data_IF_166295940352
#
_entry.id   IF_166295940352
#
_cell.length_a   1.000
_cell.length_b   1.000
_cell.length_c   1.000
_cell.angle_alpha   90.00
_cell.angle_beta   90.00
_cell.angle_gamma   90.00
#
_symmetry.space_group_name_H-M   'P 1'
#
loop_
_entity.id
_entity.type
_entity.pdbx_description
1 polymer ?
#
# COMPACT_ATOMS: atom_id res chain seq x y z
N UNK A 1 0.19 -27.47 6.58
CA UNK A 1 -0.71 -27.28 8.38
C UNK A 1 0.14 -26.46 9.30
N UNK A 2 -0.26 -25.78 10.18
CA UNK A 2 0.17 -25.57 11.13
C UNK A 2 0.04 -27.13 12.20
N UNK A 3 1.27 -27.06 13.28
CA UNK A 3 1.02 -28.09 14.67
C UNK A 3 0.05 -27.17 15.74
N UNK A 4 -0.18 -26.11 15.47
CA UNK A 4 -0.99 -25.64 16.98
C UNK A 4 -2.42 -24.82 15.95
N UNK A 5 -3.34 -25.14 16.97
CA UNK A 5 -4.59 -24.49 16.45
C UNK A 5 -5.60 -23.80 17.65
N UNK A 6 -7.04 -23.91 17.15
CA UNK A 6 -7.78 -23.75 18.12
C UNK A 6 -8.74 -24.77 18.17
N UNK A 7 -8.87 -25.26 20.07
CA UNK A 7 -10.68 -25.96 20.09
C UNK A 7 -11.54 -24.65 19.68
N UNK A 8 -12.53 -25.24 19.12
CA UNK A 8 -14.06 -24.25 18.35
C UNK A 8 -14.81 -24.62 18.91
N UNK A 9 -15.60 -24.13 19.11
CA UNK A 9 -17.32 -24.48 19.76
C UNK A 9 -18.26 -23.95 18.27
N UNK A 10 -18.92 -24.10 17.60
CA UNK A 10 -20.01 -24.21 16.40
C UNK A 10 -20.77 -23.60 17.08
N UNK A 11 -21.52 -22.61 16.99
CA UNK A 11 -22.35 -21.58 17.30
C UNK A 11 -23.74 -22.12 16.85
N UNK A 12 -23.77 -21.60 15.33
CA UNK A 12 -24.52 -21.85 14.33
C UNK A 12 -24.47 -22.05 13.18
N UNK A 13 -24.66 -22.93 12.07
CA UNK A 13 -24.38 -23.29 10.88
C UNK A 13 -25.65 -22.40 9.89
N UNK A 14 -25.64 -21.61 9.09
CA UNK A 14 -26.59 -21.25 8.08
C UNK A 14 -26.30 -21.44 6.97
N UNK A 15 -27.47 -22.30 5.94
CA UNK A 15 -27.37 -22.18 4.59
C UNK A 15 -27.97 -21.08 4.09
N UNK A 16 -26.70 -19.84 3.23
CA UNK A 16 -26.94 -19.25 2.29
C UNK A 16 -26.59 -19.45 0.91
N UNK A 17 -27.53 -19.49 -0.02
CA UNK A 17 -27.33 -19.63 -1.92
C UNK A 17 -26.25 -20.16 -2.17
N UNK A 18 -25.85 -21.57 -1.74
CA UNK A 18 -24.49 -22.35 -2.62
C UNK A 18 -23.29 -22.54 -1.07
N UNK A 19 -23.37 -21.66 -0.42
CA UNK A 19 -22.71 -21.72 0.70
C UNK A 19 -22.89 -21.89 2.16
N UNK A 20 -22.37 -22.81 3.44
CA UNK A 20 -22.57 -22.77 4.15
C UNK A 20 -21.73 -21.86 5.11
N UNK A 21 -22.89 -20.88 6.26
CA UNK A 21 -21.90 -19.63 6.83
C UNK A 21 -21.87 -20.44 8.34
N UNK A 22 -20.77 -20.50 8.89
CA UNK A 22 -20.46 -21.17 10.15
C UNK A 22 -19.78 -20.04 10.67
N UNK A 23 -20.68 -20.08 12.33
CA UNK A 23 -20.29 -19.32 13.44
C UNK A 23 -19.49 -19.92 14.54
N UNK A 24 -18.56 -19.48 14.95
CA UNK A 24 -18.05 -20.24 16.01
C UNK A 24 -17.53 -19.52 16.91
N UNK A 25 -17.06 -20.14 18.27
CA UNK A 25 -16.17 -19.12 19.16
C UNK A 25 -14.92 -20.54 19.43
N UNK A 26 -13.72 -19.93 19.45
CA UNK A 26 -12.67 -20.15 19.95
C UNK A 26 -12.75 -20.61 21.80
N UNK A 27 -12.37 -21.55 21.98
CA UNK A 27 -12.14 -22.16 23.36
C UNK A 27 -11.06 -22.18 24.02
N UNK A 28 -10.05 -22.70 23.24
CA UNK A 28 -8.54 -23.13 23.87
C UNK A 28 -8.27 -23.18 22.78
N UNK A 29 -6.25 -23.21 22.82
CA UNK A 29 -5.53 -23.69 22.31
C UNK A 29 -5.45 -25.09 22.13
N UNK A 30 -4.93 -25.66 21.33
CA UNK A 30 -4.60 -26.85 20.67
C UNK A 30 -3.03 -27.29 20.08
N UNK A 31 -2.38 -28.20 20.56
CA UNK A 31 -1.14 -28.96 19.49
C UNK A 31 -2.10 -30.04 19.37
N UNK A 32 -1.61 -30.39 17.26
CA UNK A 32 -2.11 -31.51 17.10
C UNK A 32 -0.73 -32.52 17.24
N UNK A 33 -1.30 -33.86 17.74
CA UNK A 33 -0.50 -34.58 17.91
C UNK A 33 -0.67 -35.18 16.74
N UNK A 34 -1.39 -35.85 15.81
CA UNK A 34 -1.65 -37.04 15.07
C UNK A 34 -2.78 -36.66 14.10
N UNK A 35 -2.60 -37.01 12.62
CA UNK A 35 -4.00 -36.01 11.47
C UNK A 35 -3.79 -37.40 10.72
N UNK A 36 -4.98 -38.00 10.41
CA UNK A 36 -5.52 -39.07 9.69
C UNK A 36 -6.42 -38.63 8.49
N UNK A 37 -6.14 -38.77 7.63
CA UNK A 37 -7.06 -38.47 5.89
C UNK A 37 -7.73 -39.55 6.08
N UNK A 38 -8.81 -39.38 6.10
CA UNK A 38 -10.42 -40.81 5.50
C UNK A 38 -10.42 -40.11 3.89
N UNK A 39 -9.90 -39.33 3.30
CA UNK A 39 -10.33 -39.00 2.28
C UNK A 39 -11.53 -37.77 1.91
N UNK A 40 -12.56 -37.72 3.19
CA UNK A 40 -13.52 -36.93 3.23
C UNK A 40 -13.11 -35.96 4.04
N UNK A 41 -12.53 -36.48 5.21
CA UNK A 41 -12.42 -35.06 6.36
C UNK A 41 -10.79 -35.41 7.24
N UNK A 42 -10.46 -34.84 7.74
CA UNK A 42 -9.13 -34.92 8.42
C UNK A 42 -9.52 -34.83 9.87
N UNK A 43 -9.52 -36.04 10.67
CA UNK A 43 -9.40 -36.59 11.82
C UNK A 43 -8.15 -35.74 12.78
N UNK A 44 -7.88 -35.54 13.99
CA UNK A 44 -6.68 -35.57 14.34
C UNK A 44 -7.01 -35.85 15.95
N UNK A 45 -5.75 -36.05 16.77
CA UNK A 45 -5.56 -36.11 17.82
C UNK A 45 -5.40 -35.03 18.31
N UNK A 46 -5.54 -34.37 19.56
CA UNK A 46 -5.34 -33.07 19.43
C UNK A 46 -5.07 -32.74 21.42
N UNK A 47 -3.57 -31.89 21.62
CA UNK A 47 -3.78 -32.10 23.05
C UNK A 47 -3.84 -30.36 23.36
N UNK A 48 -4.37 -30.14 24.53
CA UNK A 48 -5.27 -29.17 24.96
C UNK A 48 -4.24 -28.15 25.68
N UNK A 49 -3.62 -27.31 25.20
CA UNK A 49 -2.60 -26.11 26.24
C UNK A 49 -3.21 -25.22 26.73
N UNK A 50 -2.74 -24.86 28.20
CA UNK A 50 -3.17 -24.30 28.67
C UNK A 50 -2.33 -23.07 29.05
N UNK A 51 -2.61 -21.74 29.04
CA UNK A 51 -1.48 -20.60 29.18
C UNK A 51 -0.41 -20.33 30.61
N UNK A 52 0.39 -20.21 29.99
CA UNK A 52 1.60 -19.89 31.24
C UNK A 52 1.29 -18.58 31.60
N UNK A 53 0.94 -18.33 32.81
CA UNK A 53 0.51 -17.40 33.70
C UNK A 53 1.52 -16.58 34.05
N UNK A 54 2.25 -15.50 33.72
CA UNK A 54 3.31 -14.87 34.11
C UNK A 54 3.09 -13.65 35.42
N UNK A 55 4.24 -12.88 35.32
CA UNK A 55 3.80 -11.81 36.50
C UNK A 55 2.70 -10.82 36.49
N UNK A 56 1.60 -11.00 37.99
CA UNK A 56 0.79 -10.13 37.58
C UNK A 56 0.75 -8.84 36.77
N UNK A 57 1.87 -8.39 37.93
CA UNK A 57 2.09 -6.97 38.29
C UNK A 57 2.80 -6.40 36.69
N UNK A 58 3.57 -7.22 35.62
CA UNK A 58 4.30 -7.04 34.72
C UNK A 58 2.87 -6.89 33.53
N UNK A 59 2.14 -8.06 33.55
CA UNK A 59 0.55 -8.53 33.33
C UNK A 59 0.22 -6.79 32.81
N UNK A 60 -0.05 -6.07 33.99
CA UNK A 60 -1.19 -5.09 34.00
C UNK A 60 -0.35 -4.22 33.69
N UNK A 61 0.94 -3.65 34.02
CA UNK A 61 1.78 -2.44 33.25
C UNK A 61 1.92 -2.98 31.82
N UNK A 62 1.80 -4.16 30.89
CA UNK A 62 1.63 -4.54 29.55
C UNK A 62 0.70 -4.15 29.18
N UNK A 63 -0.51 -4.50 29.69
CA UNK A 63 -1.99 -4.16 29.68
C UNK A 63 -1.75 -2.46 29.10
N UNK A 64 -1.89 -1.86 30.24
CA UNK A 64 -1.49 -0.66 30.18
C UNK A 64 -0.87 0.52 29.23
N UNK A 65 0.31 -0.07 28.59
CA UNK A 65 1.31 -0.23 27.74
C UNK A 65 0.50 -0.23 25.97
N UNK A 66 0.04 -1.48 26.09
CA UNK A 66 -0.88 -1.81 25.16
C UNK A 66 -2.27 -0.79 24.68
N UNK A 67 -3.25 -0.38 25.87
CA UNK A 67 -4.28 0.28 25.74
C UNK A 67 -3.45 2.04 25.23
N UNK A 68 -2.58 2.48 25.99
CA UNK A 68 -1.78 3.51 25.66
C UNK A 68 -1.35 3.67 24.31
N UNK A 69 -0.63 2.24 23.43
CA UNK A 69 -0.17 2.57 22.05
C UNK A 69 -1.51 2.38 21.15
N UNK A 70 -2.14 2.10 21.38
CA UNK A 70 -3.71 1.85 20.28
C UNK A 70 -4.18 2.95 20.47
N UNK A 71 -4.10 4.03 21.82
CA UNK A 71 -4.95 5.01 21.93
C UNK A 71 -4.04 6.15 20.75
N UNK A 72 -3.10 5.92 20.72
CA UNK A 72 -2.10 6.81 19.70
C UNK A 72 -2.40 6.45 18.20
N UNK A 73 -2.53 5.10 18.03
CA UNK A 73 -3.13 4.18 16.65
C UNK A 73 -3.90 4.66 15.63
N UNK A 74 -5.19 4.64 16.85
CA UNK A 74 -6.72 4.84 16.36
C UNK A 74 -7.03 6.17 15.75
N UNK A 75 -5.53 7.48 15.66
CA UNK A 75 -5.54 8.43 14.90
C UNK A 75 -5.11 8.37 13.79
N UNK A 76 -4.09 6.80 13.32
CA UNK A 76 -3.38 6.96 11.85
C UNK A 76 -3.96 5.99 11.10
N UNK A 77 -5.76 5.82 10.76
CA UNK A 77 -5.79 4.74 9.93
C UNK A 77 -6.18 3.41 10.27
N UNK A 78 -6.00 2.84 11.80
CA UNK A 78 -6.77 1.42 12.04
C UNK A 78 -8.29 1.72 12.97
N UNK A 79 -8.92 1.29 12.12
CA UNK A 79 -10.50 1.38 13.42
C UNK A 79 -10.21 0.27 14.10
N UNK A 80 -9.83 0.59 15.07
CA UNK A 80 -9.73 -0.97 16.48
C UNK A 80 -11.30 -0.37 17.08
N UNK A 81 -12.38 -0.96 16.99
CA UNK A 81 -13.45 -0.64 17.24
C UNK A 81 -13.30 -0.56 19.20
N UNK A 82 -14.43 0.64 19.54
CA UNK A 82 -14.11 1.47 20.55
C UNK A 82 -14.63 0.31 22.16
N UNK A 83 -15.60 -0.48 21.43
CA UNK A 83 -15.54 -1.39 22.30
C UNK A 83 -14.67 -2.26 22.65
N UNK A 84 -13.72 -2.96 21.91
CA UNK A 84 -12.12 -3.49 22.17
C UNK A 84 -11.57 -3.25 23.61
N UNK A 85 -11.34 -1.44 23.08
CA UNK A 85 -10.77 -0.62 24.15
C UNK A 85 -11.58 -0.35 25.22
N UNK A 86 -12.60 -0.30 25.43
CA UNK A 86 -13.52 -0.58 26.53
C UNK A 86 -13.52 -1.56 27.32
N UNK A 87 -13.38 -2.66 26.85
CA UNK A 87 -13.10 -4.00 27.47
C UNK A 87 -12.24 -4.06 27.97
N UNK A 88 -10.85 -3.46 27.59
CA UNK A 88 -9.37 -3.77 27.47
C UNK A 88 -9.47 -2.30 29.18
N UNK A 89 -9.97 -1.73 29.43
CA UNK A 89 -10.41 -0.83 30.57
C UNK A 89 -11.15 -1.60 32.00
N UNK A 90 -12.45 -2.27 31.08
CA UNK A 90 -13.29 -3.09 32.45
C UNK A 90 -12.64 -4.62 33.03
N UNK A 91 -11.33 -4.91 32.47
CA UNK A 91 -10.58 -6.06 33.65
C UNK A 91 -10.71 -7.81 32.72
N UNK A 92 -10.46 -7.14 31.30
CA UNK A 92 -10.61 -8.67 30.60
C UNK A 92 -8.97 -9.60 30.90
N UNK A 93 -9.20 -11.04 30.89
CA UNK A 93 -8.24 -11.66 31.16
C UNK A 93 -7.05 -11.93 30.11
N UNK A 94 -5.87 -11.04 30.62
CA UNK A 94 -4.78 -10.60 29.43
C UNK A 94 -4.09 -11.59 28.31
N UNK A 95 -5.09 -12.98 28.68
CA UNK A 95 -4.82 -14.37 27.71
C UNK A 95 -6.04 -13.66 26.11
N UNK A 96 -7.25 -13.22 26.75
CA UNK A 96 -8.17 -12.97 26.10
C UNK A 96 -8.05 -11.71 25.11
N UNK A 97 -7.54 -11.01 25.78
CA UNK A 97 -7.47 -9.80 25.18
C UNK A 97 -6.38 -9.77 23.90
N UNK A 98 -5.08 -10.90 24.62
CA UNK A 98 -4.43 -11.25 23.26
C UNK A 98 -4.59 -11.85 21.85
N UNK A 99 -5.56 -12.62 22.34
CA UNK A 99 -6.88 -13.58 21.08
C UNK A 99 -7.19 -12.73 20.30
N UNK A 100 -8.13 -11.30 21.28
CA UNK A 100 -9.18 -10.55 20.42
C UNK A 100 -7.88 -10.03 19.68
N UNK A 101 -6.90 -8.79 20.08
CA UNK A 101 -5.86 -8.48 19.48
C UNK A 101 -5.77 -8.74 17.97
N UNK A 102 -5.19 -10.25 18.19
CA UNK A 102 -5.07 -10.42 16.78
C UNK A 102 -6.94 -11.16 15.99
N UNK A 103 -7.55 -10.65 16.13
CA UNK A 103 -8.38 -10.93 15.56
C UNK A 103 -8.77 -9.67 14.54
N UNK A 104 -8.37 -8.32 15.58
CA UNK A 104 -8.83 -7.16 14.96
C UNK A 104 -7.49 -6.49 14.56
N UNK A 105 -6.70 -6.79 14.63
CA UNK A 105 -5.37 -5.79 14.21
C UNK A 105 -5.23 -6.36 12.69
N UNK A 106 -4.16 -6.09 11.98
CA UNK A 106 -3.99 -6.43 10.29
C UNK A 106 -2.64 -7.57 10.34
N UNK A 107 -2.45 -8.22 11.49
CA UNK A 107 -1.77 -9.39 10.95
C UNK A 107 -1.19 -10.32 10.24
N UNK A 108 0.26 -10.56 9.74
CA UNK A 108 0.37 -11.19 8.46
C UNK A 108 -0.18 -12.86 9.29
N UNK A 109 -0.62 -13.88 8.83
CA UNK A 109 -1.21 -15.49 8.85
C UNK A 109 0.69 -15.69 9.58
N UNK A 110 1.26 -15.51 9.67
CA UNK A 110 2.81 -16.14 10.12
C UNK A 110 2.85 -15.32 11.53
N UNK A 111 2.46 -14.49 11.95
CA UNK A 111 2.51 -13.61 12.80
C UNK A 111 0.83 -13.76 13.63
N UNK A 112 0.22 -14.68 12.95
CA UNK A 112 -1.10 -14.94 14.27
C UNK A 112 -1.06 -16.23 14.51
N UNK A 113 -0.08 -16.83 13.67
CA UNK A 113 0.25 -18.50 13.91
C UNK A 113 1.30 -18.30 15.31
N UNK A 114 2.28 -17.23 14.99
CA UNK A 114 3.64 -17.31 16.30
C UNK A 114 2.70 -16.55 17.67
N UNK A 115 1.52 -16.30 17.27
CA UNK A 115 0.93 -15.53 18.66
C UNK A 115 -0.12 -16.54 19.61
N UNK A 116 -0.42 -17.79 18.69
CA UNK A 116 -1.45 -18.61 18.98
C UNK A 116 -0.42 -19.57 19.84
N UNK A 117 0.73 -19.92 18.85
CA UNK A 117 1.91 -20.97 19.69
C UNK A 117 2.80 -20.23 20.92
N UNK A 118 2.53 -19.15 21.10
CA UNK A 118 3.27 -18.62 22.47
C UNK A 118 2.04 -18.85 23.35
N UNK A 119 2.33 -19.77 24.35
CA UNK A 119 1.77 -19.96 25.59
C UNK A 119 2.04 -19.38 26.78
N UNK A 120 3.06 -18.32 26.68
CA UNK A 120 3.31 -17.10 28.06
C UNK A 120 2.49 -16.37 27.48
N UNK A 121 1.77 -15.76 28.09
CA UNK A 121 0.93 -14.67 28.08
C UNK A 121 1.61 -13.35 28.32
N UNK A 122 3.01 -13.11 29.18
CA UNK A 122 3.67 -11.74 29.22
C UNK A 122 4.03 -11.46 27.70
N UNK A 123 5.04 -12.49 27.23
CA UNK A 123 5.68 -12.40 26.11
C UNK A 123 4.98 -12.49 25.03
N UNK A 124 3.34 -13.35 24.85
CA UNK A 124 2.69 -12.63 23.52
C UNK A 124 2.03 -11.49 24.00
N UNK A 125 1.66 -10.76 24.94
CA UNK A 125 1.90 -9.60 25.37
C UNK A 125 2.59 -8.38 24.40
N UNK A 126 3.50 -8.85 25.00
CA UNK A 126 5.46 -8.00 24.26
C UNK A 126 5.12 -8.00 23.00
N UNK A 127 4.67 -9.40 22.40
CA UNK A 127 4.53 -9.66 20.87
C UNK A 127 3.51 -8.72 20.24
N UNK A 128 2.60 -8.60 21.02
CA UNK A 128 1.35 -7.13 20.44
C UNK A 128 2.25 -5.70 20.63
N UNK A 129 2.77 -5.58 21.88
CA UNK A 129 3.64 -4.02 21.76
C UNK A 129 4.41 -3.87 20.56
N UNK A 130 5.29 -5.44 19.90
CA UNK A 130 6.22 -4.91 18.94
C UNK A 130 5.17 -4.44 17.76
N UNK A 131 4.08 -5.34 17.37
CA UNK A 131 3.28 -5.04 16.06
C UNK A 131 2.69 -3.74 16.08
N UNK A 132 1.72 -3.27 17.28
CA UNK A 132 1.38 -2.21 17.22
C UNK A 132 2.63 -0.82 16.95
N UNK A 133 3.63 -1.12 17.44
CA UNK A 133 4.77 -0.07 16.76
C UNK A 133 5.43 -0.19 15.52
N UNK A 134 5.42 -1.62 14.69
CA UNK A 134 5.85 -1.60 13.59
C UNK A 134 4.51 -1.28 12.82
N UNK A 135 3.39 -0.77 13.19
CA UNK A 135 2.41 -0.75 12.39
C UNK A 135 2.27 1.01 12.47
N UNK A 136 2.33 1.39 13.89
CA UNK A 136 2.49 2.96 13.85
C UNK A 136 3.48 3.64 12.94
N UNK A 137 4.76 2.62 12.54
CA UNK A 137 6.08 3.32 11.65
C UNK A 137 5.39 3.18 10.23
N UNK A 138 4.86 1.74 10.02
CA UNK A 138 4.50 2.21 8.76
C UNK A 138 3.21 2.69 8.48
N UNK A 139 2.12 3.36 9.19
CA UNK A 139 1.56 4.43 9.09
C UNK A 139 1.99 6.04 9.08
N UNK A 140 3.12 6.24 9.82
CA UNK A 140 3.93 7.47 9.84
C UNK A 140 4.70 7.25 8.60
N UNK A 141 5.23 6.57 7.80
CA UNK A 141 6.05 6.55 6.35
C UNK A 141 4.93 6.45 5.52
N UNK A 142 3.64 6.22 5.54
CA UNK A 142 2.48 6.13 4.58
C UNK A 142 1.42 7.38 4.61
N UNK A 143 2.58 8.45 5.57
CA UNK A 143 1.94 10.03 5.24
C UNK A 143 2.22 10.56 5.28
N UNK A 144 3.95 9.93 5.65
CA UNK A 144 5.07 11.18 4.55
C UNK A 144 4.94 10.75 3.31
N UNK A 145 4.76 9.40 2.98
CA UNK A 145 4.60 9.57 1.16
C UNK A 145 3.21 10.34 0.76
N UNK A 146 1.85 10.34 1.25
CA UNK A 146 0.95 11.13 0.74
C UNK A 146 1.01 12.56 0.89
N UNK A 147 1.46 12.76 1.49
CA UNK A 147 1.99 14.55 1.36
C UNK A 147 3.14 14.80 0.63
N UNK A 148 3.91 14.35 0.47
CA UNK A 148 5.20 14.23 -0.92
C UNK A 148 4.42 14.31 -1.91
N UNK A 149 3.33 13.14 -2.45
CA UNK A 149 2.43 12.72 -3.64
C UNK A 149 1.63 14.33 -3.71
N UNK A 150 1.21 14.37 -2.93
CA UNK A 150 0.19 15.81 -2.92
C UNK A 150 1.26 17.35 -3.07
N UNK A 151 1.86 17.15 -2.44
CA UNK A 151 2.75 18.72 -3.16
C UNK A 151 2.92 18.56 -4.49
N UNK A 152 3.93 17.14 -4.73
CA UNK A 152 4.13 17.12 -6.51
C UNK A 152 2.59 17.49 -6.87
N UNK A 153 1.26 16.99 -6.75
CA UNK A 153 0.45 17.66 -7.63
C UNK A 153 -0.04 19.05 -7.30
N UNK A 154 0.30 19.70 -6.25
CA UNK A 154 -0.09 20.88 -6.15
C UNK A 154 0.57 21.87 -7.12
N UNK A 155 2.28 21.38 -7.37
CA UNK A 155 3.64 21.78 -7.93
C UNK A 155 2.55 21.90 -9.42
N UNK A 156 2.54 20.52 -10.16
CA UNK A 156 2.03 20.06 -11.09
C UNK A 156 0.77 20.80 -11.78
N UNK A 157 -0.57 21.19 -10.96
CA UNK A 157 -1.28 22.41 -10.55
C UNK A 157 -1.30 23.28 -10.58
N UNK A 158 -0.73 24.32 -9.77
CA UNK A 158 0.12 25.27 -10.21
C UNK A 158 0.82 26.09 -11.55
N UNK A 159 1.92 25.01 -12.22
CA UNK A 159 2.26 25.02 -13.49
C UNK A 159 1.16 25.08 -14.32
N UNK A 160 0.62 24.19 -14.35
CA UNK A 160 -0.48 24.23 -15.46
C UNK A 160 -1.29 24.92 -15.57
N UNK A 161 -1.83 25.81 -14.25
CA UNK A 161 -2.83 26.94 -14.03
C UNK A 161 -2.00 28.09 -14.55
N UNK A 162 -0.45 28.45 -13.89
CA UNK A 162 0.44 29.33 -14.70
C UNK A 162 0.62 29.64 -15.58
N UNK A 163 0.72 27.94 -16.45
CA UNK A 163 0.95 28.46 -18.19
C UNK A 163 -0.39 28.59 -18.49
N UNK A 164 -1.72 28.14 -18.33
CA UNK A 164 -2.68 28.84 -19.34
C UNK A 164 -3.16 30.36 -19.18
N UNK A 165 -2.67 30.79 -17.81
CA UNK A 165 -2.39 32.09 -17.71
C UNK A 165 -1.52 32.54 -18.62
N UNK A 166 -0.22 32.43 -18.84
CA UNK A 166 0.31 32.51 -19.77
C UNK A 166 -0.29 33.33 -20.93
N UNK A 167 -0.56 31.72 -21.58
CA UNK A 167 -0.97 31.64 -23.17
C UNK A 167 -2.30 32.25 -22.98
N UNK A 168 -2.90 32.86 -22.33
CA UNK A 168 -4.08 33.66 -22.42
C UNK A 168 -4.42 35.50 -22.66
N UNK A 169 -2.80 35.42 -21.69
CA UNK A 169 -2.05 36.86 -22.11
C UNK A 169 -1.31 36.93 -23.16
N UNK A 170 -0.94 36.19 -23.50
CA UNK A 170 0.24 36.10 -25.09
C UNK A 170 -1.44 36.16 -25.92
N UNK A 171 -2.18 35.50 -25.97
CA UNK A 171 -3.27 35.65 -27.00
C UNK A 171 -4.30 36.99 -27.01
N UNK A 172 -4.09 37.87 -25.70
CA UNK A 172 -4.63 39.24 -25.74
C UNK A 172 -3.74 40.08 -26.08
N UNK A 173 -2.05 39.89 -26.25
CA UNK A 173 -0.91 40.73 -26.37
C UNK A 173 -1.11 40.92 -27.90
N UNK A 174 -1.95 40.22 -28.72
CA UNK A 174 -1.50 39.86 -30.02
C UNK A 174 -0.14 39.13 -30.49
N UNK A 175 0.79 38.90 -29.39
CA UNK A 175 1.91 38.20 -29.75
C UNK A 175 1.47 36.37 -29.78
N UNK A 176 0.91 36.63 -31.04
CA UNK A 176 1.34 34.42 -31.47
C UNK A 176 2.31 34.48 -31.92
N UNK A 177 3.45 34.39 -30.99
CA UNK A 177 4.46 34.15 -31.03
C UNK A 177 4.70 32.22 -31.58
N UNK A 178 5.03 32.46 -32.56
CA UNK A 178 5.02 30.64 -33.26
C UNK A 178 5.72 29.56 -32.12
N UNK A 179 6.75 29.94 -31.83
CA UNK A 179 7.35 28.82 -31.07
C UNK A 179 6.82 28.62 -29.57
N UNK A 180 5.73 28.85 -29.19
CA UNK A 180 5.00 28.62 -28.11
C UNK A 180 4.39 27.89 -27.85
N UNK A 181 3.71 27.79 -29.50
CA UNK A 181 2.51 26.72 -29.78
C UNK A 181 3.27 25.27 -29.91
N UNK A 182 4.21 25.38 -31.10
CA UNK A 182 5.00 24.46 -31.53
C UNK A 182 6.13 23.64 -30.23
N UNK A 183 6.59 24.51 -29.23
CA UNK A 183 6.71 23.99 -27.92
C UNK A 183 6.17 23.16 -27.06
N UNK A 184 4.32 23.85 -27.14
CA UNK A 184 3.48 23.01 -26.44
C UNK A 184 2.99 21.71 -27.65
N UNK A 185 2.49 21.47 -28.57
CA UNK A 185 2.53 20.38 -29.46
C UNK A 185 3.55 19.32 -29.20
N UNK A 186 4.78 19.71 -29.00
CA UNK A 186 5.83 19.20 -28.81
C UNK A 186 6.22 17.93 -27.61
N UNK A 187 5.12 18.98 -26.16
CA UNK A 187 5.25 18.35 -25.02
C UNK A 187 4.25 17.06 -25.12
N UNK A 188 2.84 17.60 -25.64
CA UNK A 188 1.99 16.88 -25.80
C UNK A 188 2.12 15.78 -26.26
N UNK A 189 2.61 15.32 -27.75
CA UNK A 189 3.12 14.50 -28.32
C UNK A 189 3.94 13.39 -27.52
N UNK A 190 5.08 14.06 -26.43
CA UNK A 190 5.72 13.10 -25.39
C UNK A 190 4.84 12.77 -24.29
N UNK A 191 3.52 13.20 -23.96
CA UNK A 191 3.28 12.54 -23.28
C UNK A 191 1.54 11.60 -23.83
N UNK A 192 1.30 12.06 -25.06
CA UNK A 192 0.75 10.91 -25.94
C UNK A 192 1.04 10.02 -26.29
N UNK A 193 2.53 9.67 -26.11
CA UNK A 193 2.94 8.53 -26.99
C UNK A 193 4.23 7.88 -25.84
N UNK A 194 3.96 6.57 -26.38
CA UNK A 194 5.15 5.75 -25.46
C UNK A 194 6.52 5.66 -25.32
N UNK A 195 7.19 6.62 -25.24
CA UNK A 195 8.64 7.14 -26.21
C UNK A 195 9.41 6.05 -25.19
N UNK A 196 10.04 5.88 -25.35
CA UNK A 196 11.31 4.94 -24.61
C UNK A 196 12.12 6.18 -23.49
N UNK A 197 12.35 5.69 -22.69
CA UNK A 197 13.07 7.48 -21.24
C UNK A 197 14.35 8.13 -21.87
N UNK A 198 15.48 7.64 -22.58
CA UNK A 198 16.46 8.01 -23.41
C UNK A 198 15.81 9.05 -24.26
N UNK A 199 14.91 8.49 -25.07
CA UNK A 199 14.11 9.32 -26.61
C UNK A 199 13.44 10.64 -25.28
N UNK A 200 12.73 10.30 -24.96
CA UNK A 200 12.12 11.46 -23.82
C UNK A 200 12.99 12.60 -23.33
N UNK A 201 13.85 12.13 -22.26
CA UNK A 201 14.73 13.26 -21.73
C UNK A 201 15.70 14.11 -22.94
N UNK A 202 16.11 13.23 -23.98
CA UNK A 202 16.35 13.93 -25.09
C UNK A 202 15.92 15.27 -25.55
N UNK A 203 14.26 14.74 -26.16
CA UNK A 203 13.58 15.60 -26.60
C UNK A 203 13.24 16.64 -25.73
N UNK A 204 12.80 16.04 -23.99
CA UNK A 204 12.93 17.82 -23.41
C UNK A 204 13.81 18.66 -23.31
N UNK A 205 15.24 18.26 -23.39
CA UNK A 205 16.52 18.72 -23.64
C UNK A 205 16.16 19.75 -24.83
N UNK A 206 15.92 19.60 -25.80
CA UNK A 206 16.13 20.14 -26.78
C UNK A 206 14.81 20.94 -27.29
N UNK A 207 13.60 20.82 -26.54
CA UNK A 207 12.50 21.74 -26.29
C UNK A 207 12.88 22.95 -25.80
N UNK A 208 13.78 22.21 -24.02
CA UNK A 208 14.01 24.04 -23.14
C UNK A 208 14.75 24.56 -24.06
N UNK A 209 15.90 24.13 -25.31
CA UNK A 209 16.62 24.61 -25.88
C UNK A 209 16.01 25.17 -26.70
N UNK A 210 15.10 24.61 -27.64
CA UNK A 210 14.44 25.82 -28.78
C UNK A 210 13.14 26.97 -28.07
N UNK A 211 13.21 26.85 -26.64
CA UNK A 211 12.60 28.06 -26.40
C UNK A 211 12.96 28.91 -25.79
N UNK A 212 14.65 28.94 -25.61
CA UNK A 212 15.54 29.72 -25.10
C UNK A 212 16.51 30.53 -26.90
N UNK A 213 16.12 29.66 -28.01
CA UNK A 213 16.80 30.48 -28.62
C UNK A 213 15.74 31.43 -29.68
N UNK A 214 16.41 32.64 -29.97
CA UNK A 214 15.76 33.60 -31.15
C UNK A 214 15.09 33.08 -31.97
N UNK A 215 13.71 33.31 -32.02
CA UNK A 215 12.91 32.84 -33.27
C UNK A 215 14.04 33.02 -35.17
N UNK A 216 13.96 34.52 -35.10
CA UNK A 216 15.01 34.35 -36.21
C UNK A 216 16.31 34.10 -36.55
N UNK A 217 16.84 33.54 -35.46
CA UNK A 217 18.13 32.27 -35.75
C UNK A 217 18.04 31.06 -36.83
N UNK A 218 19.07 30.53 -37.51
CA UNK A 218 19.28 29.65 -38.30
C UNK A 218 19.15 28.62 -37.19
N UNK A 219 19.74 28.28 -36.34
CA UNK A 219 19.85 27.42 -34.91
C UNK A 219 18.20 26.76 -34.49
N UNK A 220 17.33 28.22 -34.23
CA UNK A 220 16.44 27.53 -34.18
C UNK A 220 15.92 26.76 -35.11
N UNK A 221 16.12 26.98 -36.26
CA UNK A 221 14.92 26.21 -37.10
C UNK A 221 15.48 24.75 -37.34
N UNK A 222 16.84 24.86 -37.17
CA UNK A 222 17.30 23.72 -37.08
C UNK A 222 17.27 22.19 -36.04
N UNK A 223 16.91 23.05 -34.44
CA UNK A 223 16.09 22.58 -33.57
C UNK A 223 14.75 21.63 -33.68
N UNK A 224 14.00 22.68 -34.73
CA UNK A 224 12.75 22.27 -34.62
C UNK A 224 12.42 21.14 -35.46
N UNK A 225 13.38 21.43 -36.78
CA UNK A 225 13.65 20.20 -37.38
C UNK A 225 13.82 19.20 -36.64
N UNK A 226 14.85 19.01 -35.80
CA UNK A 226 15.31 17.79 -35.53
C UNK A 226 14.14 17.03 -34.58
N UNK A 227 13.87 18.23 -33.59
CA UNK A 227 12.19 17.83 -32.83
C UNK A 227 11.67 17.01 -33.59
N UNK A 228 11.19 17.71 -34.65
CA UNK A 228 9.88 17.11 -35.53
C UNK A 228 10.11 15.74 -35.93
N UNK A 229 11.57 15.63 -36.25
CA UNK A 229 11.50 14.11 -36.62
C UNK A 229 11.76 13.11 -35.81
N UNK A 230 12.71 13.72 -34.26
CA UNK A 230 12.77 12.77 -33.37
C UNK A 230 11.46 11.94 -32.95
N UNK A 231 9.98 13.05 -32.50
CA UNK A 231 8.76 12.52 -32.47
C UNK A 231 8.01 12.36 -33.46
N UNK A 232 8.32 12.39 -35.02
CA UNK A 232 7.67 11.70 -35.58
C UNK A 232 7.84 9.95 -35.90
N UNK A 233 9.17 9.87 -34.94
CA UNK A 233 9.90 8.62 -35.60
C UNK A 233 8.58 7.55 -34.47
N UNK A 234 8.35 6.41 -34.80
CA UNK A 234 7.44 5.73 -33.79
C UNK A 234 8.06 4.72 -33.41
N UNK A 235 9.55 5.15 -32.32
CA UNK A 235 10.15 4.18 -31.52
C UNK A 235 9.63 3.49 -30.92
N UNK A 236 8.37 3.16 -30.57
CA UNK A 236 7.65 1.54 -29.47
C UNK A 236 7.19 0.96 -31.16
N UNK A 237 7.38 0.61 -32.50
CA UNK A 237 7.05 0.28 -33.56
C UNK A 237 7.70 -0.33 -34.27
N UNK A 238 8.05 -1.87 -34.17
CA UNK A 238 9.13 -2.54 -35.36
C UNK A 238 8.73 -2.98 -36.33
N UNK A 239 9.15 -2.84 -37.61
CA UNK A 239 8.41 -3.75 -38.80
C UNK A 239 9.32 -4.80 -38.93
N UNK A 240 8.62 -5.98 -39.70
CA UNK A 240 9.84 -7.09 -40.16
C UNK A 240 10.42 -6.72 -41.38
N UNK A 241 11.61 -6.96 -41.24
CA UNK A 241 12.17 -6.50 -42.50
C UNK A 241 11.74 -7.81 -43.53
N UNK A 242 11.21 -7.70 -44.69
CA UNK A 242 11.07 -8.56 -45.78
C UNK A 242 12.52 -8.63 -47.10
N UNK A 243 12.81 -9.72 -46.24
CA UNK A 243 14.28 -10.57 -46.92
C UNK A 243 13.59 -10.67 -48.19
N UNK A 244 13.36 -10.62 -49.66
CA UNK A 244 12.77 -10.74 -50.86
C UNK A 244 13.52 -12.46 -51.28
N UNK A 245 12.79 -13.20 -51.51
CA UNK A 245 13.47 -14.68 -52.26
C UNK A 245 14.81 -14.36 -52.75
N UNK A 246 15.78 -15.14 -52.20
CA UNK A 246 16.89 -15.22 -53.53
C UNK A 246 17.03 -16.33 -54.26
#
# INVERSE_FOLDING_TARGET
>A
MFQYGSLVHIKSVKRKQGFLRVTFSGLQRVRISELVDDGKMLFGTVELLEDIIGSENEEIALIRRITSEIEKVSAANITIPTELINQLTLGVSPSQLSDQFAQYFPLQVERKQALLEELDVNERLLMIIEEIQREQTLATIETTINEKVKDRVEENQREYYLREKMRAIREELGDATDVGEDSDEFRELLENNPYPDHIREKALEEIRRYEMLPQASGESGVVRTYLDWLLKTPWWQQTTDIRGPQ
#
